data_IF_269587101840
#
_entry.id   IF_269587101840
#
_cell.length_a   1.000
_cell.length_b   1.000
_cell.length_c   1.000
_cell.angle_alpha   90.00
_cell.angle_beta   90.00
_cell.angle_gamma   90.00
#
_symmetry.space_group_name_H-M   'P 1'
#
loop_
_entity.id
_entity.type
_entity.pdbx_description
1 polymer ?
#
# COMPACT_ATOMS: atom_id res chain seq x y z
N UNK A 1 16.26 -34.59 62.77
CA UNK A 1 15.54 -33.75 62.93
C UNK A 1 15.92 -33.12 61.29
N UNK A 2 15.76 -33.28 59.65
CA UNK A 2 14.59 -33.65 58.99
C UNK A 2 13.85 -32.30 59.12
N UNK A 3 13.90 -31.36 58.45
CA UNK A 3 13.01 -30.19 57.45
C UNK A 3 13.30 -29.90 56.13
N UNK A 4 12.57 -30.72 55.49
CA UNK A 4 11.62 -29.88 54.43
C UNK A 4 12.46 -29.54 52.93
N UNK A 5 12.69 -30.10 51.50
CA UNK A 5 11.72 -29.59 50.57
C UNK A 5 11.05 -28.43 50.09
N UNK A 6 11.19 -27.71 49.30
CA UNK A 6 11.86 -28.25 47.34
C UNK A 6 10.93 -26.80 46.72
N UNK A 7 11.66 -26.33 45.89
CA UNK A 7 10.78 -26.01 44.82
C UNK A 7 11.88 -26.14 43.24
N UNK A 8 11.58 -26.83 42.34
CA UNK A 8 10.09 -26.88 41.45
C UNK A 8 10.34 -26.29 40.58
N UNK A 9 10.51 -26.41 38.99
CA UNK A 9 9.77 -26.42 37.96
C UNK A 9 10.86 -25.49 36.58
N UNK A 10 11.26 -25.54 35.97
CA UNK A 10 11.83 -25.63 35.08
C UNK A 10 10.42 -25.04 34.19
N UNK A 11 10.58 -23.78 33.49
CA UNK A 11 9.55 -23.30 32.66
C UNK A 11 10.03 -22.73 31.49
N UNK A 12 11.04 -23.20 30.53
CA UNK A 12 11.41 -22.47 29.36
C UNK A 12 10.09 -21.98 28.38
N UNK A 13 9.90 -20.58 28.51
CA UNK A 13 9.55 -19.59 27.80
C UNK A 13 10.33 -19.40 26.99
N UNK A 14 10.92 -19.71 25.94
CA UNK A 14 10.92 -18.99 24.60
C UNK A 14 9.65 -18.59 23.85
N UNK A 15 9.33 -17.52 24.25
CA UNK A 15 8.09 -16.31 23.87
C UNK A 15 8.78 -16.69 22.14
N UNK A 16 8.25 -17.52 21.43
CA UNK A 16 8.17 -17.27 20.14
C UNK A 16 7.19 -16.15 20.12
N UNK A 17 7.94 -14.56 19.30
CA UNK A 17 7.22 -13.94 19.01
C UNK A 17 6.28 -14.34 17.81
N UNK A 18 4.64 -13.49 18.34
CA UNK A 18 4.31 -13.88 17.04
C UNK A 18 4.40 -13.23 15.77
N UNK A 19 5.17 -13.70 15.19
CA UNK A 19 5.67 -12.90 13.62
C UNK A 19 3.86 -12.49 12.91
N UNK A 20 3.36 -11.66 13.50
CA UNK A 20 2.06 -11.42 13.13
C UNK A 20 2.56 -9.42 12.83
N UNK A 21 3.46 -9.38 11.65
CA UNK A 21 3.37 -8.34 10.69
C UNK A 21 1.88 -8.38 9.96
N UNK A 22 1.17 -7.80 10.60
CA UNK A 22 -0.49 -7.83 9.81
C UNK A 22 0.32 -6.94 8.64
N UNK A 23 0.46 -7.23 7.28
CA UNK A 23 1.08 -6.62 6.36
C UNK A 23 -0.26 -5.54 5.86
N UNK A 24 0.57 -4.20 5.86
CA UNK A 24 -0.73 -3.71 4.91
C UNK A 24 -1.13 -4.06 3.64
N UNK A 25 -2.29 -3.71 3.05
CA UNK A 25 -2.64 -4.26 1.77
C UNK A 25 -2.42 -2.90 1.06
N UNK A 26 -1.50 -3.10 -0.08
CA UNK A 26 -0.98 -2.48 -1.26
C UNK A 26 -1.69 -2.42 -2.59
N UNK A 27 -2.69 -3.25 -2.64
CA UNK A 27 -3.63 -3.65 -3.45
C UNK A 27 -3.48 -4.94 -3.93
N UNK A 28 -3.59 -5.08 -5.32
CA UNK A 28 -3.07 -6.75 -6.42
C UNK A 28 -1.85 -6.49 -6.28
N UNK A 29 -1.01 -7.57 -6.06
CA UNK A 29 0.13 -7.93 -6.56
C UNK A 29 0.41 -7.67 -8.00
N UNK A 30 1.22 -6.92 -8.68
CA UNK A 30 1.72 -7.13 -10.25
C UNK A 30 2.85 -7.91 -10.46
N UNK A 31 3.84 -7.73 -9.49
CA UNK A 31 4.87 -8.70 -9.26
C UNK A 31 6.06 -7.99 -9.01
N UNK A 32 7.59 -8.49 -8.87
CA UNK A 32 8.49 -7.79 -8.18
C UNK A 32 9.26 -7.34 -9.58
N UNK A 33 10.26 -6.61 -9.29
CA UNK A 33 10.74 -5.74 -10.47
C UNK A 33 11.99 -7.02 -10.56
N UNK A 34 12.29 -7.42 -11.69
CA UNK A 34 13.98 -7.75 -11.93
C UNK A 34 15.03 -6.84 -12.26
N UNK A 35 15.91 -7.28 -11.13
CA UNK A 35 16.91 -5.94 -11.36
C UNK A 35 17.97 -6.51 -12.14
N UNK A 36 18.28 -5.16 -13.00
CA UNK A 36 19.41 -5.47 -14.29
C UNK A 36 20.58 -4.54 -13.67
N UNK A 37 20.90 -3.60 -13.06
CA UNK A 37 21.46 -2.23 -12.99
C UNK A 37 21.36 -1.68 -11.73
N UNK A 38 21.98 -1.24 -11.08
CA UNK A 38 21.70 0.21 -9.95
C UNK A 38 21.14 -0.18 -8.98
N UNK A 39 20.98 -1.92 -8.53
CA UNK A 39 20.40 -2.06 -7.39
C UNK A 39 18.96 -1.84 -7.16
N UNK A 40 18.33 -1.08 -8.35
CA UNK A 40 17.14 -1.19 -8.86
C UNK A 40 16.12 -2.83 -7.98
N UNK A 41 15.64 -2.84 -7.14
CA UNK A 41 14.40 -3.47 -6.34
C UNK A 41 13.24 -3.00 -5.70
N UNK A 42 12.34 -3.81 -6.18
CA UNK A 42 11.05 -3.52 -5.11
C UNK A 42 9.79 -4.56 -5.71
N UNK A 43 8.70 -4.66 -4.61
CA UNK A 43 7.46 -5.30 -4.75
C UNK A 43 6.43 -4.47 -5.78
N UNK A 44 5.74 -4.57 -6.73
CA UNK A 44 4.79 -3.62 -7.15
C UNK A 44 3.66 -4.13 -6.82
N UNK A 45 2.60 -3.25 -6.75
CA UNK A 45 0.99 -3.27 -6.41
C UNK A 45 -0.05 -2.96 -7.46
N UNK A 46 -0.60 -3.14 -7.70
CA UNK A 46 -1.63 -2.05 -8.38
C UNK A 46 -2.87 -1.33 -7.25
N UNK A 47 -2.85 0.01 -6.68
CA UNK A 47 -3.50 0.55 -5.24
C UNK A 47 -4.79 0.92 -6.20
N UNK A 48 -5.15 1.38 -7.23
CA UNK A 48 -6.31 1.84 -8.06
C UNK A 48 -5.54 1.75 -9.56
N UNK A 49 -6.67 1.95 -10.37
CA UNK A 49 -6.78 1.78 -11.76
C UNK A 49 -5.58 2.64 -12.26
N UNK A 50 -4.93 3.94 -11.85
CA UNK A 50 -3.74 4.73 -12.58
C UNK A 50 -2.88 4.50 -11.55
N UNK A 51 -2.82 3.60 -10.48
CA UNK A 51 -1.83 4.44 -9.15
C UNK A 51 -1.08 3.01 -8.87
N UNK A 52 0.14 3.28 -8.57
CA UNK A 52 0.83 1.64 -8.54
C UNK A 52 1.92 2.14 -6.74
N UNK A 53 1.85 1.01 -5.65
CA UNK A 53 2.70 1.20 -4.95
C UNK A 53 4.04 0.51 -5.04
N UNK A 54 5.15 0.68 -4.74
CA UNK A 54 6.47 -0.10 -4.87
C UNK A 54 7.30 -0.07 -3.68
N UNK A 55 7.31 -0.98 -2.69
CA UNK A 55 7.54 -1.55 -1.80
C UNK A 55 8.97 -2.09 -1.85
N UNK A 56 9.93 -2.46 -0.77
CA UNK A 56 10.88 -2.20 -0.69
C UNK A 56 11.40 -1.60 -1.72
N UNK A 57 11.59 -0.74 -2.15
CA UNK A 57 12.51 0.00 -3.33
C UNK A 57 13.62 0.59 -2.98
N UNK A 58 14.58 -0.15 -4.09
CA UNK A 58 16.10 0.49 -3.83
C UNK A 58 16.58 0.92 -5.19
N UNK A 59 17.45 1.51 -4.93
CA UNK A 59 18.10 2.45 -6.47
C UNK A 59 19.56 3.66 -5.90
N UNK A 60 20.27 3.03 -6.27
CA UNK A 60 21.82 3.64 -5.95
C UNK A 60 21.65 5.39 -5.80
N UNK A 61 20.73 5.49 -7.19
CA UNK A 61 20.57 7.04 -7.38
C UNK A 61 21.82 7.96 -8.29
N UNK A 62 22.69 6.59 -9.13
CA UNK A 62 23.96 7.21 -9.77
C UNK A 62 23.91 7.09 -11.61
N UNK A 63 22.60 6.79 -11.60
CA UNK A 63 21.59 7.21 -12.88
C UNK A 63 21.65 8.91 -13.42
N UNK A 64 22.81 8.82 -14.32
CA UNK A 64 22.36 10.55 -14.98
C UNK A 64 21.33 10.67 -15.52
N UNK A 65 20.58 9.92 -16.28
CA UNK A 65 19.30 10.24 -16.73
C UNK A 65 18.51 8.82 -16.30
N UNK A 66 18.47 8.66 -15.08
CA UNK A 66 17.17 7.47 -14.48
C UNK A 66 15.81 7.94 -14.26
N UNK A 67 14.89 7.24 -14.54
CA UNK A 67 13.39 8.19 -14.50
C UNK A 67 12.81 6.57 -14.05
N UNK A 68 11.47 6.88 -13.60
CA UNK A 68 10.53 6.23 -13.60
C UNK A 68 9.80 5.56 -15.33
N UNK A 69 9.84 4.55 -15.61
CA UNK A 69 9.38 4.39 -17.17
C UNK A 69 8.27 3.15 -17.55
N UNK A 70 7.62 3.43 -18.33
CA UNK A 70 6.77 2.21 -18.73
C UNK A 70 5.98 2.77 -20.10
N UNK A 71 5.70 1.54 -20.93
CA UNK A 71 5.85 1.75 -22.07
C UNK A 71 5.24 0.28 -22.34
N UNK A 72 5.04 0.09 -23.67
CA UNK A 72 4.61 -1.19 -24.46
C UNK A 72 5.93 -1.66 -24.88
N UNK A 73 5.45 -3.46 -25.35
CA UNK A 73 6.71 -4.02 -25.09
C UNK A 73 7.59 -5.03 -24.10
N UNK A 74 8.30 -5.97 -24.38
CA UNK A 74 8.32 -6.77 -23.34
C UNK A 74 9.35 -6.06 -22.35
N UNK A 75 10.57 -5.34 -22.49
CA UNK A 75 10.84 -4.56 -21.74
C UNK A 75 11.24 -3.09 -21.89
N UNK A 76 11.87 -2.41 -21.04
CA UNK A 76 12.28 -0.77 -20.97
C UNK A 76 13.27 -0.58 -22.64
N UNK A 77 12.75 0.38 -23.25
CA UNK A 77 13.33 0.54 -24.40
C UNK A 77 13.01 2.40 -24.48
N UNK A 78 13.30 2.98 -25.82
CA UNK A 78 13.44 4.28 -25.73
C UNK A 78 12.41 4.66 -26.44
N UNK A 79 11.50 4.03 -27.06
CA UNK A 79 9.84 4.41 -26.93
C UNK A 79 8.85 4.19 -25.84
N UNK A 80 9.03 3.99 -24.64
CA UNK A 80 8.40 4.12 -23.69
C UNK A 80 8.47 5.55 -22.96
N UNK A 81 7.76 6.10 -21.96
CA UNK A 81 7.46 7.35 -21.25
C UNK A 81 7.62 7.66 -20.08
N UNK A 82 8.67 8.73 -19.54
CA UNK A 82 8.49 8.71 -18.12
C UNK A 82 7.11 9.17 -17.76
N UNK A 83 7.50 7.96 -16.01
CA UNK A 83 6.62 8.32 -15.10
C UNK A 83 6.47 9.20 -14.06
N UNK A 84 5.84 10.01 -13.72
CA UNK A 84 6.53 11.34 -12.15
C UNK A 84 6.82 10.31 -11.37
N UNK A 85 7.71 11.06 -10.29
CA UNK A 85 8.19 10.04 -9.19
C UNK A 85 6.66 10.41 -8.23
N UNK A 86 7.16 10.09 -6.79
CA UNK A 86 6.00 10.06 -5.92
C UNK A 86 5.35 11.57 -5.20
N UNK A 87 6.76 12.51 -5.85
CA UNK A 87 6.01 14.00 -5.48
C UNK A 87 5.66 14.52 -6.87
N UNK A 88 5.20 13.76 -8.12
CA UNK A 88 4.72 14.57 -9.12
C UNK A 88 5.93 14.77 -9.93
N UNK A 89 6.92 14.73 -9.85
CA UNK A 89 8.21 15.07 -10.32
C UNK A 89 8.88 14.83 -11.48
N UNK A 90 9.12 15.01 -12.49
CA UNK A 90 9.47 14.31 -13.42
C UNK A 90 11.42 15.08 -13.64
N UNK A 91 11.42 15.27 -12.16
CA UNK A 91 13.45 15.23 -12.60
C UNK A 91 13.81 13.91 -12.59
N UNK A 92 14.93 13.77 -12.43
CA UNK A 92 16.07 12.33 -12.49
C UNK A 92 15.47 12.22 -10.80
N UNK A 93 15.59 11.19 -11.18
CA UNK A 93 15.46 9.91 -9.47
C UNK A 93 16.95 10.46 -8.80
N UNK A 94 16.16 9.96 -7.53
CA UNK A 94 17.62 10.41 -6.69
C UNK A 94 17.46 8.84 -5.68
N UNK A 95 18.44 8.39 -5.12
CA UNK A 95 18.57 7.14 -4.62
C UNK A 95 17.50 6.90 -3.41
N UNK A 96 17.09 5.58 -3.82
CA UNK A 96 15.82 5.29 -2.62
C UNK A 96 16.12 3.87 -2.08
N UNK A 97 16.26 4.22 -0.55
CA UNK A 97 16.75 2.89 0.27
C UNK A 97 15.55 2.08 1.19
N UNK A 98 15.17 1.06 0.91
CA UNK A 98 14.31 0.29 1.22
C UNK A 98 12.43 1.62 1.36
N UNK A 99 12.28 2.00 0.30
CA UNK A 99 11.64 3.58 0.56
C UNK A 99 10.12 2.13 0.21
N UNK A 100 9.24 3.16 0.31
CA UNK A 100 7.45 3.16 -0.26
C UNK A 100 7.30 4.12 -0.77
N UNK A 101 7.04 3.86 -2.40
CA UNK A 101 6.75 4.98 -3.08
C UNK A 101 5.11 4.79 -3.59
N UNK A 102 3.88 5.89 -3.90
CA UNK A 102 2.90 5.49 -4.48
C UNK A 102 3.53 6.32 -6.14
N UNK A 103 2.88 5.44 -6.67
CA UNK A 103 3.40 6.40 -8.30
C UNK A 103 1.72 6.75 -8.99
N UNK A 104 1.56 7.73 -9.47
CA UNK A 104 0.15 7.97 -10.35
C UNK A 104 1.19 7.93 -11.84
N UNK A 105 -0.09 6.95 -12.61
CA UNK A 105 0.50 6.73 -14.06
C UNK A 105 -0.37 7.53 -14.61
N UNK A 106 -0.03 8.42 -15.76
CA UNK A 106 -0.60 9.22 -16.71
C UNK A 106 -2.15 8.56 -17.09
N UNK A 107 -1.57 7.12 -17.05
CA UNK A 107 -2.84 6.06 -17.94
C UNK A 107 -3.20 4.87 -16.71
N UNK A 108 -4.28 3.99 -17.43
CA UNK A 108 -4.25 3.11 -16.61
C UNK A 108 -3.15 2.22 -16.58
N UNK A 109 -3.02 1.41 -15.86
CA UNK A 109 -2.04 0.64 -15.71
C UNK A 109 -1.96 -0.42 -16.56
N UNK A 110 -3.14 -1.07 -17.16
CA UNK A 110 -3.14 -2.21 -18.28
C UNK A 110 -3.12 -1.57 -19.55
N UNK A 111 -2.43 -0.32 -19.73
CA UNK A 111 -2.47 0.39 -21.00
C UNK A 111 -0.85 0.54 -20.69
N UNK A 112 -0.38 -0.59 -20.42
CA UNK A 112 1.24 -0.45 -20.18
C UNK A 112 1.75 -2.19 -20.13
N UNK A 113 2.96 -2.76 -20.28
CA UNK A 113 3.39 -3.86 -20.29
C UNK A 113 4.14 -3.80 -19.84
N UNK A 114 5.03 -3.08 -18.97
CA UNK A 114 6.30 -2.75 -18.28
C UNK A 114 6.05 -1.26 -17.16
N UNK A 115 6.41 -1.63 -16.13
CA UNK A 115 7.39 -0.46 -15.42
C UNK A 115 8.28 -0.14 -14.23
N UNK A 116 9.36 0.55 -14.76
CA UNK A 116 10.52 0.22 -14.41
C UNK A 116 11.47 1.45 -14.08
N UNK A 117 12.46 1.21 -14.17
CA UNK A 117 13.51 2.51 -14.16
C UNK A 117 14.32 2.33 -15.10
N UNK A 118 14.41 3.12 -16.40
CA UNK A 118 15.21 3.85 -17.22
C UNK A 118 16.08 4.59 -17.19
N UNK A 119 17.86 4.82 -17.62
CA UNK A 119 18.31 5.98 -17.87
C UNK A 119 18.33 6.33 -19.56
N UNK A 120 17.73 7.67 -19.66
CA UNK A 120 17.38 7.94 -20.94
C UNK A 120 18.99 8.11 -21.77
N UNK A 121 19.74 8.82 -21.25
CA UNK A 121 20.81 9.31 -21.44
C UNK A 121 21.60 8.31 -22.30
N UNK A 122 21.92 6.81 -21.69
CA UNK A 122 22.35 5.93 -22.44
C UNK A 122 21.65 4.18 -22.54
N UNK A 123 20.25 5.36 -22.83
CA UNK A 123 19.13 3.85 -23.05
C UNK A 123 19.07 2.72 -22.66
N UNK A 124 19.61 2.58 -21.19
CA UNK A 124 19.44 1.28 -20.68
C UNK A 124 18.30 1.43 -19.26
N UNK A 125 17.70 -0.17 -19.61
CA UNK A 125 17.38 -0.77 -18.64
C UNK A 125 17.86 -1.18 -17.14
N UNK A 126 17.32 -0.28 -16.56
CA UNK A 126 17.77 -0.50 -14.85
C UNK A 126 17.17 -2.09 -14.01
N UNK A 127 16.03 -2.00 -14.64
CA UNK A 127 15.41 -3.35 -14.08
C UNK A 127 13.90 -2.44 -14.21
N UNK A 128 13.16 -3.35 -14.51
CA UNK A 128 11.27 -3.24 -14.29
C UNK A 128 10.60 -4.76 -13.76
N UNK A 129 9.10 -4.62 -13.61
CA UNK A 129 8.02 -5.61 -13.41
C UNK A 129 7.49 -5.47 -15.29
N UNK A 130 7.06 -6.87 -15.15
CA UNK A 130 6.10 -7.30 -16.50
C UNK A 130 4.84 -6.85 -15.70
N UNK A 131 3.96 -6.15 -16.46
CA UNK A 131 2.31 -6.05 -16.22
C UNK A 131 1.99 -7.26 -16.96
N UNK A 132 1.21 -8.39 -16.26
CA UNK A 132 0.77 -9.69 -17.07
C UNK A 132 -0.17 -9.20 -17.79
N UNK A 133 -0.28 -9.55 -19.27
CA UNK A 133 -1.79 -9.42 -19.96
C UNK A 133 -2.41 -9.94 -19.35
N UNK A 134 -3.87 -8.99 -19.39
CA UNK A 134 -5.12 -9.69 -18.01
C UNK A 134 -5.40 -9.49 -17.13
N UNK A 135 -4.40 -8.48 -16.42
CA UNK A 135 -4.37 -7.99 -14.94
C UNK A 135 -5.63 -7.52 -15.17
N UNK A 136 -6.18 -7.93 -14.07
CA UNK A 136 -7.91 -7.24 -13.77
C UNK A 136 -7.80 -6.20 -12.53
N UNK A 137 -7.69 -4.73 -12.61
CA UNK A 137 -7.14 -3.63 -12.11
C UNK A 137 -8.32 -4.61 -10.76
N UNK A 138 -8.15 -3.41 -9.47
CA UNK A 138 -8.97 -3.10 -8.59
C UNK A 138 -10.28 -2.81 -9.07
N UNK A 139 -11.26 -3.50 -8.64
CA UNK A 139 -12.77 -3.47 -8.85
C UNK A 139 -13.33 -2.93 -7.49
N UNK A 140 -14.20 -2.22 -7.52
CA UNK A 140 -15.46 -1.98 -6.39
C UNK A 140 -15.86 -3.32 -6.11
N UNK A 141 -15.75 -3.41 -4.55
CA UNK A 141 -16.70 -4.43 -4.22
C UNK A 141 -17.46 -3.34 -2.73
N UNK A 142 -18.60 -4.57 -2.45
CA UNK A 142 -19.55 -3.87 -1.53
C UNK A 142 -19.20 -4.92 -0.46
N UNK A 143 -18.72 -4.41 0.57
CA UNK A 143 -18.16 -4.90 1.61
C UNK A 143 -19.53 -5.40 2.54
N UNK A 144 -20.80 -4.56 2.48
CA UNK A 144 -21.74 -4.83 2.95
C UNK A 144 -22.25 -3.62 4.40
N UNK A 145 -23.32 -3.82 4.75
CA UNK A 145 -23.80 -2.76 5.87
C UNK A 145 -22.13 -2.39 7.37
N UNK A 146 -22.17 -1.24 7.32
CA UNK A 146 -21.45 -1.11 8.66
C UNK A 146 -22.35 -0.45 9.36
N UNK A 147 -22.90 -1.84 10.79
CA UNK A 147 -23.48 -1.73 11.95
C UNK A 147 -23.27 -1.16 12.92
N UNK A 148 -24.28 -0.31 13.67
CA UNK A 148 -23.78 0.32 14.93
C UNK A 148 -23.63 -0.29 16.08
N UNK A 149 -22.21 -0.10 16.58
CA UNK A 149 -22.52 -0.42 17.79
C UNK A 149 -22.35 0.06 18.87
N UNK A 150 -22.18 1.42 18.88
CA UNK A 150 -22.35 2.92 19.73
C UNK A 150 -21.99 4.27 18.65
N UNK A 151 -22.58 5.10 18.89
CA UNK A 151 -22.30 6.85 19.01
C UNK A 151 -23.03 7.24 17.24
N UNK A 152 -24.18 6.21 17.06
CA UNK A 152 -24.89 5.82 15.84
C UNK A 152 -23.65 6.15 14.49
N UNK A 153 -22.67 5.03 14.91
CA UNK A 153 -21.29 4.94 13.75
C UNK A 153 -22.06 3.91 12.59
N UNK A 154 -22.45 3.98 11.65
CA UNK A 154 -23.12 3.42 10.78
C UNK A 154 -23.05 3.55 9.03
N UNK A 155 -22.87 2.84 8.33
CA UNK A 155 -23.36 2.91 6.97
C UNK A 155 -24.24 2.28 6.24
N UNK A 156 -24.97 2.41 5.31
CA UNK A 156 -25.69 1.57 4.52
C UNK A 156 -24.89 0.71 3.56
N UNK A 157 -23.52 1.06 2.96
CA UNK A 157 -22.99 0.41 2.15
C UNK A 157 -21.51 0.89 2.60
N UNK A 158 -20.91 0.16 3.08
CA UNK A 158 -19.09 0.14 2.51
C UNK A 158 -18.48 -0.43 1.51
N UNK A 159 -18.04 0.36 0.94
CA UNK A 159 -17.64 0.49 -0.79
C UNK A 159 -16.03 0.63 -0.64
N UNK A 160 -15.39 -0.95 -0.81
CA UNK A 160 -13.95 -0.75 -0.93
C UNK A 160 -14.11 -0.33 -2.82
N UNK A 161 -13.61 0.80 -2.86
CA UNK A 161 -13.38 1.20 -4.50
C UNK A 161 -12.04 0.63 -4.94
N UNK A 162 -11.00 0.54 -4.15
CA UNK A 162 -9.61 0.12 -4.36
C UNK A 162 -8.73 -0.07 -3.34
N UNK A 163 -7.42 -0.19 -3.10
CA UNK A 163 -6.80 -0.99 -2.16
C UNK A 163 -6.24 0.65 -1.05
N UNK A 164 -6.99 1.81 -1.56
CA UNK A 164 -6.32 2.95 -0.88
C UNK A 164 -7.80 3.57 -0.66
N UNK A 165 -9.04 3.39 -1.00
CA UNK A 165 -10.12 4.10 -1.65
C UNK A 165 -11.46 3.23 -0.53
N UNK A 166 -11.79 4.01 0.28
CA UNK A 166 -13.19 3.40 0.48
C UNK A 166 -14.61 4.61 0.39
N UNK A 167 -15.26 4.36 0.21
CA UNK A 167 -16.61 4.93 0.14
C UNK A 167 -17.65 4.55 1.18
N UNK A 168 -18.28 4.96 1.82
CA UNK A 168 -19.06 4.98 2.73
C UNK A 168 -20.43 5.41 2.52
N UNK A 169 -21.61 5.07 2.27
CA UNK A 169 -22.64 5.49 1.73
C UNK A 169 -23.67 5.87 2.91
N UNK A 170 -24.41 6.62 2.85
CA UNK A 170 -25.46 7.15 3.62
C UNK A 170 -24.78 7.26 5.50
N UNK A 171 -23.51 7.10 5.42
CA UNK A 171 -22.93 7.21 6.44
C UNK A 171 -23.00 8.37 8.14
N UNK A 172 -23.46 7.80 8.74
CA UNK A 172 -23.86 8.66 9.86
C UNK A 172 -22.74 8.30 11.21
N UNK A 173 -22.97 9.18 12.03
CA UNK A 173 -21.99 9.51 13.25
C UNK A 173 -22.50 10.38 13.86
N UNK A 174 -22.41 10.31 14.94
CA UNK A 174 -23.16 11.43 16.06
C UNK A 174 -22.12 12.61 16.77
N UNK A 175 -20.71 12.27 16.45
CA UNK A 175 -19.93 12.71 16.75
C UNK A 175 -19.31 12.92 18.57
N UNK A 176 -20.25 12.02 19.04
CA UNK A 176 -20.36 12.28 20.64
C UNK A 176 -19.01 10.87 20.81
N UNK A 177 -18.11 10.19 20.42
CA UNK A 177 -17.29 9.17 20.96
C UNK A 177 -16.59 10.38 21.42
N UNK A 178 -15.27 9.75 22.62
CA UNK A 178 -14.26 10.48 22.84
C UNK A 178 -13.18 10.87 21.89
N UNK A 179 -12.86 9.62 20.97
CA UNK A 179 -12.17 9.48 20.09
C UNK A 179 -12.21 8.74 18.69
N UNK A 180 -13.18 9.18 18.41
CA UNK A 180 -13.85 8.93 16.57
C UNK A 180 -12.91 8.79 15.65
N UNK A 181 -12.33 7.57 14.70
CA UNK A 181 -11.61 7.63 13.74
C UNK A 181 -12.14 6.54 12.70
N UNK A 182 -12.22 6.56 11.71
CA UNK A 182 -11.67 5.17 10.74
C UNK A 182 -10.30 4.75 10.89
N UNK A 183 -11.13 3.64 11.12
CA UNK A 183 -10.04 2.51 10.93
C UNK A 183 -10.22 1.36 10.22
N UNK A 184 -9.53 0.71 9.72
CA UNK A 184 -8.77 -0.22 8.66
C UNK A 184 -8.00 -1.47 9.21
N UNK A 185 -8.44 -2.99 9.59
CA UNK A 185 -7.59 -4.15 9.88
C UNK A 185 -7.84 -5.39 9.05
N UNK A 186 -7.01 -6.01 8.67
CA UNK A 186 -6.94 -7.34 8.03
C UNK A 186 -8.02 -8.65 9.05
N UNK A 187 -8.56 -8.51 10.25
CA UNK A 187 -9.23 -9.22 11.09
C UNK A 187 -9.82 -8.58 11.88
N UNK A 188 -11.30 -9.15 12.22
CA UNK A 188 -12.90 -8.44 12.10
C UNK A 188 -12.73 -8.61 13.61
N UNK A 189 -11.50 -8.95 14.42
CA UNK A 189 -11.43 -8.72 15.73
C UNK A 189 -9.50 -8.71 16.16
N UNK A 190 -9.42 -7.40 15.41
CA UNK A 190 -8.07 -6.86 15.55
C UNK A 190 -7.50 -6.14 16.87
N UNK A 191 -6.29 -5.83 17.33
CA UNK A 191 -6.46 -5.36 18.71
C UNK A 191 -5.74 -3.81 18.11
N UNK A 192 -6.31 -3.07 18.91
CA UNK A 192 -5.85 -1.59 18.46
C UNK A 192 -4.53 -1.25 17.97
N UNK A 193 -3.64 -1.97 18.09
CA UNK A 193 -2.03 -1.45 18.08
C UNK A 193 -2.27 -2.09 16.41
N UNK A 194 -3.03 -2.80 15.74
CA UNK A 194 -3.03 -4.03 14.59
C UNK A 194 -3.88 -2.58 13.77
N UNK A 195 -4.50 -1.92 14.22
CA UNK A 195 -5.37 -0.61 13.35
C UNK A 195 -4.55 0.25 12.46
N UNK A 196 -4.75 0.17 11.28
CA UNK A 196 -4.41 1.25 10.38
C UNK A 196 -5.32 2.59 10.16
N UNK A 197 -5.20 3.53 10.69
CA UNK A 197 -5.95 4.73 10.83
C UNK A 197 -5.91 5.17 9.33
N UNK A 198 -7.09 5.64 8.75
CA UNK A 198 -7.51 6.24 7.78
C UNK A 198 -7.86 7.52 7.54
N UNK A 199 -7.24 8.07 6.35
CA UNK A 199 -7.72 10.28 6.07
C UNK A 199 -9.44 10.17 6.10
N UNK A 200 -9.70 10.96 6.27
CA UNK A 200 -11.16 11.60 5.94
C UNK A 200 -11.10 12.01 4.61
N UNK A 201 -12.27 12.41 4.43
CA UNK A 201 -12.79 13.43 3.16
C UNK A 201 -11.86 14.40 2.80
N UNK A 202 -11.31 14.91 3.44
CA UNK A 202 -10.60 16.42 3.85
C UNK A 202 -8.84 15.38 4.27
N UNK A 203 -8.72 14.61 3.30
CA UNK A 203 -7.73 14.17 4.07
C UNK A 203 -6.57 14.34 5.55
N UNK A 204 -7.88 14.37 6.12
CA UNK A 204 -6.97 14.36 7.64
C UNK A 204 -7.45 13.20 8.47
N UNK A 205 -6.25 13.13 9.71
CA UNK A 205 -6.51 12.13 9.76
C UNK A 205 -7.18 12.18 11.76
N UNK A 206 -7.64 13.29 11.73
CA UNK A 206 -7.88 13.91 13.22
C UNK A 206 -9.49 13.59 13.55
N UNK A 207 -9.36 13.33 14.99
CA UNK A 207 -10.97 13.34 15.69
C UNK A 207 -11.66 13.69 14.77
N UNK A 208 -12.69 12.59 14.34
CA UNK A 208 -14.35 12.92 13.40
C UNK A 208 -15.21 13.53 14.18
N UNK A 209 -15.87 14.80 13.31
CA UNK A 209 -17.12 15.78 13.71
C UNK A 209 -18.16 14.48 13.33
N UNK A 210 -19.41 15.28 13.50
CA UNK A 210 -20.93 14.55 13.02
C UNK A 210 -20.84 14.52 11.61
N UNK A 211 -21.29 13.28 11.40
CA UNK A 211 -21.95 13.07 10.19
C UNK A 211 -23.02 12.29 9.83
N UNK A 212 -23.60 13.22 9.02
CA UNK A 212 -25.72 13.12 9.17
C UNK A 212 -25.84 12.88 8.02
N UNK A 213 -25.90 11.30 7.45
CA UNK A 213 -25.98 10.48 6.31
C UNK A 213 -25.67 10.96 5.29
N UNK A 214 -24.17 11.42 5.18
CA UNK A 214 -23.33 11.62 3.86
C UNK A 214 -22.96 10.58 2.87
#
# INVERSE_FOLDING_TARGET
MAGRIGVLLLLLLVCVAPQGTAGAYYGKLIGSVKTNAHGFTGTVYAATENSVIITDLNYDGEGPEAFFWAGTGQEPDSKGHQIPDENGSMRVLKAYKNARVLLTLPRKITDYQYLGIYCRKFGANFGHVTIPSGFELPKEQNLGRLETKAHEAEAAEVILKDSATIELKQFKYDGQGPAGFFVVAPTVNARPQDLTKLLDENGKDTKLGRYDRK
#
